data_IF_298395943572
#
_entry.id   IF_298395943572
#
_cell.length_a   1.000
_cell.length_b   1.000
_cell.length_c   1.000
_cell.angle_alpha   90.00
_cell.angle_beta   90.00
_cell.angle_gamma   90.00
#
_symmetry.space_group_name_H-M   'P 1'
#
loop_
_entity.id
_entity.type
_entity.pdbx_description
1 polymer ?
#
# COMPACT_ATOMS: atom_id res chain seq x y z
N UNK A 1 1.94 6.56 -24.28
CA UNK A 1 1.94 5.41 -23.34
C UNK A 1 2.91 4.57 -23.73
N UNK A 2 3.74 4.08 -22.45
CA UNK A 2 5.10 3.14 -23.10
C UNK A 2 5.07 2.31 -22.07
N UNK A 3 4.51 1.13 -22.24
CA UNK A 3 4.73 -0.19 -21.83
C UNK A 3 5.93 -0.33 -21.13
N UNK A 4 7.12 -0.02 -21.43
CA UNK A 4 8.36 -0.24 -20.58
C UNK A 4 7.84 0.57 -19.29
N UNK A 5 7.62 1.83 -19.20
CA UNK A 5 7.64 2.34 -18.07
C UNK A 5 6.48 1.99 -17.17
N UNK A 6 5.58 1.29 -17.35
CA UNK A 6 4.94 0.02 -16.53
C UNK A 6 5.77 -1.19 -15.94
N UNK A 7 7.10 -1.33 -16.52
CA UNK A 7 7.94 -2.20 -16.20
C UNK A 7 9.14 -2.63 -15.33
N UNK A 8 9.57 -0.78 -15.42
CA UNK A 8 10.83 -0.13 -15.09
C UNK A 8 10.54 1.17 -14.96
N UNK A 9 11.27 1.22 -13.46
CA UNK A 9 10.68 2.96 -12.41
C UNK A 9 11.58 3.91 -12.90
N UNK A 10 13.26 3.36 -13.04
CA UNK A 10 14.28 4.18 -13.12
C UNK A 10 14.76 4.79 -14.43
N UNK A 11 15.61 5.57 -14.74
CA UNK A 11 16.08 6.23 -15.81
C UNK A 11 15.23 7.25 -16.45
N UNK A 12 15.24 7.25 -17.94
CA UNK A 12 15.17 8.52 -18.51
C UNK A 12 13.57 8.41 -18.73
N UNK A 13 12.66 7.10 -17.97
CA UNK A 13 10.98 7.18 -18.36
C UNK A 13 10.61 7.42 -16.62
N UNK A 14 11.23 8.64 -15.74
CA UNK A 14 11.20 8.88 -14.91
C UNK A 14 10.75 11.10 -15.42
N UNK A 15 11.13 11.09 -16.52
CA UNK A 15 10.76 12.72 -17.02
C UNK A 15 9.39 12.30 -17.76
N UNK A 16 9.48 11.10 -18.58
CA UNK A 16 8.25 11.09 -19.60
C UNK A 16 6.98 11.18 -19.13
N UNK A 17 7.10 11.05 -17.67
CA UNK A 17 5.52 11.07 -17.01
C UNK A 17 5.47 12.64 -16.27
N UNK A 18 6.04 13.59 -16.66
CA UNK A 18 5.82 15.28 -16.08
C UNK A 18 4.64 15.61 -16.78
N UNK A 19 4.08 15.05 -18.10
CA UNK A 19 2.69 16.14 -18.66
C UNK A 19 1.39 15.86 -17.91
N UNK A 20 1.49 14.60 -17.67
CA UNK A 20 -0.25 13.95 -16.72
C UNK A 20 0.07 14.86 -15.77
N UNK A 21 -0.99 15.68 -15.37
CA UNK A 21 -1.83 16.03 -13.76
C UNK A 21 -1.20 14.84 -12.74
N UNK A 22 -0.92 15.51 -12.17
CA UNK A 22 -0.18 14.53 -10.99
C UNK A 22 -1.34 13.69 -10.26
N UNK A 23 -2.64 14.25 -10.17
CA UNK A 23 -4.22 13.63 -9.90
C UNK A 23 -4.42 12.60 -10.41
N UNK A 24 -4.60 12.72 -11.97
CA UNK A 24 -4.90 11.65 -13.16
C UNK A 24 -3.87 10.47 -12.62
N UNK A 25 -2.73 10.79 -12.96
CA UNK A 25 -1.36 9.40 -12.78
C UNK A 25 -1.80 8.74 -11.38
N UNK A 26 -3.01 9.16 -10.34
CA UNK A 26 -2.72 8.61 -9.11
C UNK A 26 -3.55 7.89 -9.12
N UNK A 27 -4.90 8.40 -9.63
CA UNK A 27 -6.33 8.04 -9.94
C UNK A 27 -5.71 6.67 -10.75
N UNK A 28 -5.11 6.74 -11.66
CA UNK A 28 -4.72 5.34 -12.69
C UNK A 28 -4.27 4.85 -12.10
N UNK A 29 -3.13 4.90 -11.07
CA UNK A 29 -2.25 4.07 -10.41
C UNK A 29 -2.87 3.26 -9.38
N UNK A 30 -3.78 4.15 -8.41
CA UNK A 30 -4.42 3.65 -7.19
C UNK A 30 -5.62 2.88 -7.30
N UNK A 31 -6.58 3.46 -8.54
CA UNK A 31 -8.17 2.89 -8.78
C UNK A 31 -7.18 1.89 -10.50
N UNK A 32 -7.15 2.23 -11.54
CA UNK A 32 -7.18 1.63 -12.49
C UNK A 32 -6.38 0.20 -12.49
N UNK A 33 -5.36 0.27 -12.03
CA UNK A 33 -4.04 -0.56 -12.20
C UNK A 33 -4.39 -1.70 -11.20
N UNK A 34 -4.61 -1.55 -10.00
CA UNK A 34 -4.95 -2.67 -8.59
C UNK A 34 -6.33 -3.77 -9.36
N UNK A 35 -7.29 -2.95 -10.67
CA UNK A 35 -8.52 -3.49 -11.15
C UNK A 35 -7.84 -5.20 -11.82
N UNK A 36 -6.85 -5.28 -12.53
CA UNK A 36 -6.43 -6.10 -13.08
C UNK A 36 -5.90 -7.39 -11.87
N UNK A 37 -5.66 -7.54 -10.93
CA UNK A 37 -4.93 -8.15 -10.21
C UNK A 37 -6.12 -8.48 -9.01
N UNK A 38 -7.38 -7.62 -8.71
CA UNK A 38 -8.44 -7.92 -8.08
C UNK A 38 -9.20 -8.80 -8.50
N UNK A 39 -9.41 -8.95 -9.86
CA UNK A 39 -9.99 -9.49 -10.72
C UNK A 39 -9.42 -11.36 -10.90
N UNK A 40 -8.01 -10.98 -11.16
CA UNK A 40 -7.56 -12.35 -11.03
C UNK A 40 -7.86 -13.18 -9.39
N UNK A 41 -7.63 -12.10 -8.45
CA UNK A 41 -7.72 -12.51 -7.13
C UNK A 41 -9.45 -13.24 -6.98
N UNK A 42 -10.20 -12.96 -7.34
CA UNK A 42 -11.93 -13.06 -7.50
C UNK A 42 -11.94 -14.52 -8.30
N UNK A 43 -11.05 -14.34 -9.63
CA UNK A 43 -11.12 -15.55 -9.95
C UNK A 43 -10.47 -17.20 -9.36
N UNK A 44 -9.10 -16.64 -8.79
CA UNK A 44 -8.66 -17.39 -8.10
C UNK A 44 -9.38 -18.14 -6.85
N UNK A 45 -10.24 -17.16 -6.35
CA UNK A 45 -11.57 -18.00 -5.49
C UNK A 45 -12.52 -18.89 -6.21
N UNK A 46 -12.89 -18.84 -7.54
CA UNK A 46 -13.92 -19.54 -7.91
C UNK A 46 -13.47 -20.87 -8.15
N UNK A 47 -14.45 -21.93 -7.96
CA UNK A 47 -14.17 -23.91 -7.76
C UNK A 47 -13.92 -23.86 -9.00
N UNK A 48 -14.49 -23.50 -10.47
CA UNK A 48 -14.10 -23.95 -11.79
C UNK A 48 -13.41 -22.90 -12.39
N UNK A 49 -11.94 -23.36 -12.77
CA UNK A 49 -11.07 -22.67 -13.43
C UNK A 49 -10.55 -22.86 -14.68
N UNK A 50 -10.84 -22.33 -16.01
CA UNK A 50 -10.19 -22.21 -17.18
C UNK A 50 -9.24 -22.12 -16.94
N UNK A 51 -7.87 -22.76 -17.58
CA UNK A 51 -6.66 -22.60 -17.27
C UNK A 51 -6.08 -21.51 -18.00
N UNK A 52 -6.76 -20.92 -19.72
CA UNK A 52 -6.75 -20.57 -21.05
C UNK A 52 -7.29 -18.60 -19.91
N UNK A 53 -7.99 -18.85 -19.40
CA UNK A 53 -8.47 -17.25 -19.13
C UNK A 53 -7.20 -16.87 -17.64
N UNK A 54 -7.27 -18.35 -16.77
CA UNK A 54 -6.29 -17.48 -15.59
C UNK A 54 -5.21 -17.34 -16.40
N UNK A 55 -4.64 -17.70 -17.01
CA UNK A 55 -3.33 -17.50 -17.41
C UNK A 55 -3.60 -15.88 -18.28
N UNK A 56 -4.05 -15.64 -18.95
CA UNK A 56 -4.86 -14.27 -19.61
C UNK A 56 -5.00 -13.53 -18.67
N UNK A 57 -5.54 -13.71 -17.36
CA UNK A 57 -5.82 -12.69 -16.56
C UNK A 57 -4.71 -12.49 -15.43
N UNK A 58 -3.34 -13.25 -15.24
CA UNK A 58 -2.41 -13.47 -15.00
C UNK A 58 -0.89 -12.78 -15.71
N UNK A 59 -1.30 -12.99 -16.78
CA UNK A 59 -0.45 -11.91 -17.95
C UNK A 59 -0.63 -10.46 -17.25
N UNK A 60 -2.31 -9.90 -17.94
CA UNK A 60 -2.82 -8.55 -17.83
C UNK A 60 -2.65 -7.84 -16.19
N UNK A 61 -2.62 -9.19 -15.33
CA UNK A 61 -2.23 -8.25 -14.30
C UNK A 61 -0.67 -8.22 -13.73
N UNK A 62 0.21 -9.07 -14.35
CA UNK A 62 1.96 -8.94 -14.27
C UNK A 62 2.16 -7.93 -15.17
N UNK A 63 1.88 -7.37 -16.09
CA UNK A 63 2.26 -6.33 -16.99
C UNK A 63 1.29 -4.94 -16.77
N UNK A 64 0.28 -4.51 -16.22
CA UNK A 64 -0.31 -3.98 -15.20
C UNK A 64 0.32 -3.75 -13.78
N UNK A 65 0.86 -4.79 -13.20
CA UNK A 65 1.30 -4.39 -11.90
C UNK A 65 2.74 -5.00 -11.77
N UNK A 66 3.67 -4.54 -12.43
CA UNK A 66 4.78 -5.10 -12.78
C UNK A 66 5.51 -4.94 -11.37
N UNK A 67 6.23 -5.62 -10.11
CA UNK A 67 7.05 -5.25 -9.46
C UNK A 67 7.78 -4.38 -9.28
N UNK A 68 8.74 -4.94 -10.61
CA UNK A 68 9.81 -3.56 -10.40
C UNK A 68 9.64 -2.04 -11.00
N UNK A 69 8.42 -2.34 -11.54
CA UNK A 69 7.55 -1.05 -12.48
C UNK A 69 7.01 0.16 -11.15
N UNK A 70 6.99 -0.55 -10.15
CA UNK A 70 5.57 0.10 -9.10
C UNK A 70 6.81 0.35 -7.56
N UNK A 71 6.23 1.46 -7.10
CA UNK A 71 6.54 1.76 -5.51
C UNK A 71 6.72 0.15 -4.67
N UNK A 72 7.60 -0.27 -3.92
CA UNK A 72 7.91 -1.20 -3.25
C UNK A 72 6.59 -1.53 -2.26
N UNK A 73 5.87 -0.66 -1.73
CA UNK A 73 4.67 -0.55 -0.58
C UNK A 73 3.40 -1.09 -1.89
N UNK A 74 3.51 -0.44 -3.00
CA UNK A 74 2.40 -0.48 -3.96
C UNK A 74 2.70 -2.64 -4.12
N UNK A 75 3.89 -2.38 -4.64
CA UNK A 75 3.97 -4.06 -4.94
C UNK A 75 3.55 -5.28 -3.69
N UNK A 76 4.16 -4.94 -2.43
CA UNK A 76 3.62 -5.69 -0.80
C UNK A 76 2.36 -5.46 -1.31
N UNK A 77 1.40 -4.85 -1.21
CA UNK A 77 0.24 -4.08 -1.02
C UNK A 77 -0.81 -5.36 -1.85
N UNK A 78 -0.21 -5.46 -3.20
CA UNK A 78 -0.69 -6.31 -4.17
C UNK A 78 -0.57 -7.61 -3.69
N UNK A 79 1.17 -8.11 -4.20
CA UNK A 79 1.47 -9.45 -4.26
C UNK A 79 1.71 -10.55 -2.92
N UNK A 80 1.74 -9.53 -1.45
CA UNK A 80 1.15 -9.90 -0.60
C UNK A 80 -0.54 -10.79 -0.46
N UNK A 81 -1.68 -10.35 -0.93
CA UNK A 81 -2.47 -10.87 -1.03
C UNK A 81 -2.88 -12.04 -1.88
N UNK A 82 -1.90 -11.93 -3.70
CA UNK A 82 -1.42 -12.96 -4.30
C UNK A 82 -1.28 -14.19 -3.77
N UNK A 83 -0.16 -14.01 -3.02
CA UNK A 83 0.59 -15.54 -2.55
C UNK A 83 -0.06 -15.78 -0.99
N UNK A 84 -0.62 -15.14 -0.46
CA UNK A 84 -2.16 -15.62 0.22
C UNK A 84 -3.11 -16.34 0.11
N UNK A 85 -3.15 -15.68 -1.17
CA UNK A 85 -4.46 -16.89 -1.99
C UNK A 85 -4.03 -18.05 -2.70
N UNK A 86 -2.61 -17.93 -3.18
CA UNK A 86 -2.34 -19.07 -4.14
C UNK A 86 -1.19 -20.12 -3.38
N UNK A 87 -1.17 -19.68 -2.28
CA UNK A 87 0.20 -20.63 -1.28
C UNK A 87 -0.56 -20.60 -0.31
N UNK A 88 -1.18 -21.54 0.44
CA UNK A 88 -1.90 -22.45 1.62
C UNK A 88 -0.88 -22.57 2.84
N UNK A 89 0.09 -22.63 2.50
CA UNK A 89 1.59 -22.83 3.48
C UNK A 89 1.52 -21.68 4.09
N UNK A 90 1.87 -20.54 3.91
CA UNK A 90 1.60 -19.13 4.09
C UNK A 90 1.01 -18.66 5.33
N UNK A 91 -0.54 -19.07 4.98
CA UNK A 91 -1.35 -19.25 6.27
C UNK A 91 -1.64 -19.95 6.81
N UNK A 92 -0.35 -20.82 7.62
CA UNK A 92 -0.25 -22.17 8.86
C UNK A 92 0.74 -21.42 9.71
N UNK A 93 0.27 -20.76 11.18
CA UNK A 93 1.23 -21.13 11.80
C UNK A 93 1.04 -19.45 11.84
N UNK A 94 2.97 -19.32 11.89
CA UNK A 94 3.89 -18.37 12.07
C UNK A 94 4.51 -18.21 10.51
N UNK A 95 3.98 -18.87 9.45
CA UNK A 95 4.48 -18.94 8.24
C UNK A 95 4.40 -17.74 7.87
N UNK A 96 3.29 -17.18 8.24
CA UNK A 96 3.18 -15.66 7.17
C UNK A 96 4.67 -14.74 7.80
N UNK A 97 4.40 -14.53 9.05
CA UNK A 97 5.64 -14.13 9.75
C UNK A 97 6.60 -14.08 9.64
N UNK A 98 6.72 -15.16 9.40
CA UNK A 98 8.53 -15.70 9.09
C UNK A 98 9.05 -15.13 7.51
N UNK A 99 7.99 -15.64 6.72
CA UNK A 99 8.28 -14.89 5.01
C UNK A 99 8.28 -13.60 4.98
N UNK A 100 7.32 -13.25 5.76
CA UNK A 100 7.15 -11.95 5.62
C UNK A 100 8.53 -11.20 5.99
N UNK A 101 9.52 -12.05 7.21
CA UNK A 101 10.20 -11.24 7.49
C UNK A 101 11.47 -11.15 6.80
N UNK A 102 11.53 -12.37 6.16
CA UNK A 102 12.76 -12.62 5.14
C UNK A 102 12.75 -12.15 3.99
N UNK A 103 11.43 -11.96 3.41
CA UNK A 103 10.87 -11.40 1.92
C UNK A 103 11.42 -9.82 2.80
N UNK A 104 11.42 -9.36 3.72
CA UNK A 104 12.00 -7.53 3.80
C UNK A 104 13.31 -7.58 4.07
N UNK A 105 13.64 -8.48 4.37
CA UNK A 105 15.76 -8.65 4.07
C UNK A 105 16.17 -9.17 3.37
N UNK A 106 15.68 -9.86 2.10
CA UNK A 106 16.38 -9.78 1.12
C UNK A 106 15.48 -9.22 -0.03
N UNK A 107 14.04 -9.61 -0.44
CA UNK A 107 13.08 -9.19 -1.28
C UNK A 107 13.44 -7.71 -1.26
N UNK A 108 12.91 -6.77 -0.33
CA UNK A 108 12.73 -5.26 -0.49
C UNK A 108 14.38 -4.80 -0.72
N UNK A 109 15.54 -5.24 -0.28
CA UNK A 109 16.99 -4.67 -0.68
C UNK A 109 17.11 -5.08 -2.32
N UNK A 110 16.56 -6.39 -2.52
CA UNK A 110 16.45 -6.40 -4.23
C UNK A 110 15.44 -5.39 -4.94
N UNK A 111 13.94 -5.13 -4.93
CA UNK A 111 13.44 -4.18 -5.57
C UNK A 111 13.82 -2.67 -5.09
N UNK A 112 15.01 -2.71 -4.33
CA UNK A 112 15.22 -1.43 -4.09
C UNK A 112 16.58 -0.71 -5.53
N UNK A 113 17.23 -1.66 -6.03
CA UNK A 113 17.78 -1.69 -6.65
C UNK A 113 17.98 -1.50 -8.26
N UNK A 114 16.59 -1.75 -8.50
CA UNK A 114 15.68 -1.62 -9.81
C UNK A 114 14.93 0.41 -9.45
N UNK A 115 14.81 0.72 -7.97
CA UNK A 115 14.54 1.97 -8.14
C UNK A 115 14.98 3.10 -8.98
N UNK A 116 16.19 3.72 -9.08
CA UNK A 116 17.01 4.19 -10.39
C UNK A 116 18.14 3.72 -11.31
N UNK A 117 17.54 2.38 -11.75
CA UNK A 117 18.37 1.84 -12.36
C UNK A 117 18.27 2.92 -13.99
N UNK A 118 19.69 3.24 -14.30
CA UNK A 118 20.01 3.80 -15.38
C UNK A 118 21.04 2.92 -16.03
N UNK A 119 20.74 3.43 -17.68
CA UNK A 119 21.85 2.53 -18.59
C UNK A 119 22.87 2.12 -18.56
N UNK A 120 23.95 3.19 -17.71
CA UNK A 120 25.25 2.54 -16.54
C UNK A 120 25.13 2.05 -15.80
N UNK A 121 24.07 1.71 -14.96
CA UNK A 121 24.39 1.07 -13.49
C UNK A 121 24.66 -0.16 -14.21
N UNK A 122 25.44 -0.68 -12.90
CA UNK A 122 25.62 -2.17 -12.65
C UNK A 122 24.83 -2.99 -11.75
N UNK A 123 23.78 -3.49 -12.14
CA UNK A 123 22.90 -4.26 -11.26
C UNK A 123 23.94 -5.08 -10.45
N UNK A 124 24.08 -4.95 -9.35
CA UNK A 124 24.40 -5.23 -8.41
C UNK A 124 22.79 -6.13 -7.97
N UNK A 125 23.16 -7.67 -8.15
CA UNK A 125 22.27 -9.15 -7.43
C UNK A 125 22.46 -8.71 -6.52
N UNK A 126 23.10 -8.92 -5.57
CA UNK A 126 23.69 -9.43 -4.33
C UNK A 126 22.57 -8.27 -3.25
N UNK A 127 21.52 -8.78 -2.19
CA UNK A 127 21.05 -7.59 -1.25
C UNK A 127 22.32 -7.10 -0.67
N UNK A 128 21.91 -5.06 -1.06
CA UNK A 128 22.71 -4.39 0.22
C UNK A 128 22.02 -4.10 1.24
N UNK A 129 22.57 -4.56 2.48
CA UNK A 129 21.86 -3.85 3.82
C UNK A 129 22.11 -2.59 4.14
N UNK A 130 23.22 -1.90 3.46
CA UNK A 130 23.39 -0.64 3.56
C UNK A 130 21.88 -0.01 3.23
N UNK A 131 21.32 -0.40 3.55
CA UNK A 131 19.65 0.29 2.70
C UNK A 131 19.08 0.26 4.04
N UNK A 132 18.83 -0.71 4.64
CA UNK A 132 18.74 -0.75 6.47
C UNK A 132 18.83 0.55 7.13
N UNK A 133 20.39 0.89 6.88
CA UNK A 133 20.75 2.59 7.56
C UNK A 133 20.08 3.97 6.65
N UNK A 134 19.64 3.72 5.69
CA UNK A 134 19.29 4.95 4.92
C UNK A 134 17.26 5.35 5.67
N UNK A 135 16.98 6.58 5.54
CA UNK A 135 16.35 7.60 5.74
C UNK A 135 14.88 6.73 5.17
N UNK A 136 14.75 5.04 4.73
CA UNK A 136 13.43 4.48 4.37
C UNK A 136 13.22 3.92 5.69
N UNK A 137 13.98 3.63 6.62
CA UNK A 137 13.47 3.38 7.52
C UNK A 137 13.57 3.94 9.33
N UNK A 138 13.14 5.32 8.92
CA UNK A 138 13.83 5.83 10.14
C UNK A 138 11.86 6.18 11.02
N UNK A 139 11.39 5.44 10.47
CA UNK A 139 9.50 5.86 10.99
C UNK A 139 9.36 5.93 12.59
N UNK A 140 9.99 5.03 13.32
CA UNK A 140 10.57 4.80 14.98
C UNK A 140 11.24 6.49 15.34
N UNK A 141 12.58 6.33 14.76
CA UNK A 141 13.32 7.98 14.85
C UNK A 141 12.56 8.92 15.07
N UNK A 142 11.47 9.11 13.65
CA UNK A 142 10.52 9.90 13.48
C UNK A 142 9.32 10.29 14.64
N UNK A 143 9.09 9.74 15.07
CA UNK A 143 8.39 8.98 16.57
C UNK A 143 8.43 9.62 17.73
N UNK A 144 10.01 9.25 18.00
CA UNK A 144 11.06 10.01 19.05
C UNK A 144 10.97 11.22 18.56
N UNK A 145 11.36 11.61 17.76
CA UNK A 145 11.57 13.18 17.45
C UNK A 145 10.06 14.07 17.76
N UNK A 146 9.08 13.06 17.18
CA UNK A 146 7.66 13.90 17.34
C UNK A 146 7.19 14.20 18.75
N UNK A 147 7.47 12.99 19.75
CA UNK A 147 7.62 13.05 21.18
C UNK A 147 8.08 13.97 21.28
N UNK A 148 9.67 14.32 21.43
CA UNK A 148 10.91 14.97 21.88
C UNK A 148 10.53 16.65 22.04
N UNK A 149 10.29 16.65 20.41
CA UNK A 149 9.74 18.17 20.49
C UNK A 149 8.20 18.89 20.53
N UNK A 150 7.77 17.35 21.11
CA UNK A 150 5.93 17.76 21.49
C UNK A 150 5.43 18.62 20.54
N UNK A 151 5.50 17.60 19.12
CA UNK A 151 4.61 18.41 18.09
C UNK A 151 3.25 17.81 17.66
N UNK A 152 2.33 18.68 18.70
CA UNK A 152 0.73 18.35 18.59
C UNK A 152 -0.23 19.54 18.25
N UNK A 153 -0.49 18.54 16.70
CA UNK A 153 -1.49 19.23 15.89
C UNK A 153 -3.07 19.36 16.35
N UNK A 154 -3.92 18.67 17.61
CA UNK A 154 -4.84 18.56 17.54
C UNK A 154 -5.76 18.38 16.66
N UNK A 155 -5.40 17.32 16.14
CA UNK A 155 -6.24 16.63 14.80
C UNK A 155 -6.22 17.85 13.25
N UNK A 156 -5.78 18.37 13.14
CA UNK A 156 -5.36 18.76 12.00
C UNK A 156 -4.81 17.85 10.80
N UNK A 157 -3.72 17.46 11.45
CA UNK A 157 -3.48 16.26 10.13
C UNK A 157 -4.40 15.44 9.95
N UNK A 158 -4.81 14.85 11.10
CA UNK A 158 -6.35 13.86 11.00
C UNK A 158 -7.60 14.67 10.24
N UNK A 159 -7.85 15.86 10.12
CA UNK A 159 -8.82 16.54 8.70
C UNK A 159 -8.38 16.42 7.46
N UNK A 160 -6.68 16.71 7.56
CA UNK A 160 -6.20 16.26 6.03
C UNK A 160 -6.39 14.59 5.74
N UNK A 161 -6.49 13.59 6.01
CA UNK A 161 -6.32 12.25 6.10
C UNK A 161 -7.81 11.98 5.82
N UNK A 162 -9.18 12.54 7.00
CA UNK A 162 -10.17 11.83 6.50
C UNK A 162 -10.74 12.55 4.93
N UNK A 163 -10.25 14.16 4.55
CA UNK A 163 -10.43 15.02 3.64
C UNK A 163 -9.58 15.06 2.71
N UNK A 164 -8.56 13.90 2.39
CA UNK A 164 -7.90 13.94 1.14
C UNK A 164 -8.22 13.82 -0.08
N UNK A 165 -9.13 14.01 -0.40
CA UNK A 165 -10.19 13.57 -1.52
C UNK A 165 -10.49 15.08 -1.92
N UNK A 166 -10.93 16.24 -1.08
CA UNK A 166 -10.89 17.61 -1.06
C UNK A 166 -9.56 18.20 -1.74
N UNK A 167 -9.87 18.96 -2.88
CA UNK A 167 -8.95 19.33 -4.01
C UNK A 167 -8.19 20.92 -2.94
N UNK A 168 -6.90 21.28 -3.28
CA UNK A 168 -6.76 22.05 -2.55
C UNK A 168 -7.05 23.79 -3.22
N UNK A 169 -7.23 23.48 -4.18
CA UNK A 169 -8.32 24.91 -4.94
C UNK A 169 -9.62 25.02 -3.90
N UNK A 170 -9.73 24.15 -3.27
CA UNK A 170 -10.70 23.83 -2.31
C UNK A 170 -10.97 24.19 -1.02
N UNK A 171 -9.69 23.81 -0.53
CA UNK A 171 -8.96 23.97 0.61
C UNK A 171 -7.29 24.21 0.77
N UNK A 172 -7.40 26.05 0.59
CA UNK A 172 -5.67 25.95 0.42
C UNK A 172 -4.96 25.57 0.92
N UNK A 173 -5.38 25.82 2.92
CA UNK A 173 -4.10 25.42 3.89
C UNK A 173 -4.30 24.00 4.39
N UNK A 174 -4.92 23.19 3.37
CA UNK A 174 -4.88 21.74 3.53
C UNK A 174 -3.73 21.14 4.19
N UNK A 175 -3.86 20.35 5.35
CA UNK A 175 -2.73 20.01 6.08
C UNK A 175 -1.78 18.87 4.83
N UNK A 176 -0.67 19.16 4.81
CA UNK A 176 0.17 17.46 4.55
C UNK A 176 0.21 16.46 5.32
N UNK A 177 1.09 15.39 4.46
CA UNK A 177 1.31 14.22 5.83
C UNK A 177 2.32 14.76 6.78
N UNK A 178 2.12 14.06 7.66
CA UNK A 178 1.89 14.12 8.77
C UNK A 178 4.54 13.80 9.01
N UNK A 179 4.86 13.27 7.94
CA UNK A 179 5.87 12.81 7.93
C UNK A 179 6.84 14.17 7.40
N UNK A 180 5.69 14.57 6.58
CA UNK A 180 5.93 15.64 5.76
C UNK A 180 6.07 17.18 6.68
N UNK A 181 5.30 17.44 7.66
CA UNK A 181 5.00 17.92 8.29
C UNK A 181 6.48 18.00 9.73
N UNK A 182 6.51 16.95 10.01
CA UNK A 182 7.74 16.51 10.62
C UNK A 182 8.80 17.31 9.61
N UNK A 183 9.30 16.96 8.15
CA UNK A 183 10.15 17.88 8.01
C UNK A 183 10.62 18.43 7.67
N UNK A 184 9.41 19.62 8.06
CA UNK A 184 9.63 21.00 7.37
C UNK A 184 9.48 21.87 8.88
N UNK A 185 9.16 21.21 9.98
CA UNK A 185 9.44 21.55 11.05
C UNK A 185 11.13 21.51 11.23
N UNK A 186 11.79 20.18 11.07
CA UNK A 186 13.21 19.70 11.24
C UNK A 186 14.41 20.48 10.24
N UNK A 187 13.34 21.08 9.54
CA UNK A 187 14.39 21.54 8.23
C UNK A 187 14.65 20.07 7.47
N UNK A 188 14.31 19.41 7.18
CA UNK A 188 15.01 18.02 6.52
C UNK A 188 15.39 18.51 5.03
N UNK A 189 16.43 18.05 4.46
CA UNK A 189 16.65 18.35 2.86
C UNK A 189 15.01 17.60 2.19
N UNK A 190 14.69 16.49 2.95
CA UNK A 190 13.50 15.59 2.03
C UNK A 190 12.29 15.92 2.49
N UNK A 191 11.08 15.61 2.17
CA UNK A 191 9.75 15.63 2.52
C UNK A 191 9.12 14.27 2.58
N UNK A 192 9.82 13.33 2.16
CA UNK A 192 8.94 12.45 1.80
C UNK A 192 9.70 11.21 3.24
N UNK A 193 9.33 11.61 4.29
CA UNK A 193 9.49 10.96 5.72
C UNK A 193 8.79 10.77 5.87
N UNK A 194 8.89 8.85 6.89
CA UNK A 194 7.45 8.30 7.10
C UNK A 194 7.09 8.65 8.97
N UNK A 195 5.99 8.53 8.90
CA UNK A 195 5.16 9.04 10.40
C UNK A 195 4.42 7.24 10.56
N UNK A 196 4.94 6.59 11.64
CA UNK A 196 4.26 5.43 11.85
C UNK A 196 3.05 5.65 12.89
N UNK A 197 2.17 4.79 12.40
CA UNK A 197 0.82 5.02 13.11
C UNK A 197 0.57 5.69 14.46
N UNK A 198 2.03 4.88 15.50
CA UNK A 198 1.52 5.51 16.84
C UNK A 198 1.99 7.04 16.73
N UNK A 199 3.15 7.52 15.70
CA UNK A 199 3.00 9.14 15.44
C UNK A 199 2.19 9.60 15.21
N UNK A 200 1.37 9.01 14.19
CA UNK A 200 -0.08 9.59 13.54
C UNK A 200 -0.86 9.88 15.28
N UNK A 201 -1.56 9.18 15.90
CA UNK A 201 -1.93 9.36 17.12
C UNK A 201 -1.42 10.31 18.14
N UNK A 202 -0.15 10.48 18.54
CA UNK A 202 0.61 11.56 18.87
C UNK A 202 0.47 12.86 18.32
N UNK A 203 1.05 12.85 17.32
CA UNK A 203 0.75 14.55 16.33
C UNK A 203 -0.65 14.94 16.46
N UNK A 204 -1.88 14.35 16.25
CA UNK A 204 -3.11 14.44 16.37
C UNK A 204 -3.26 15.12 18.01
N UNK A 205 -2.91 13.95 18.59
CA UNK A 205 -3.51 14.38 20.34
C UNK A 205 -2.82 14.10 21.67
N UNK A 206 -2.01 14.06 21.26
CA UNK A 206 -0.41 13.18 22.21
C UNK A 206 -0.57 12.12 22.41
N UNK A 207 -0.25 11.92 24.16
CA UNK A 207 -0.39 10.32 24.34
C UNK A 207 -1.86 9.89 24.67
N UNK A 208 -3.05 10.62 24.40
CA UNK A 208 -4.18 10.46 24.69
C UNK A 208 -4.69 9.80 23.27
N UNK A 209 -4.20 10.46 21.89
CA UNK A 209 -4.26 10.13 21.01
C UNK A 209 -3.70 8.53 20.53
N UNK A 210 -2.72 8.77 20.60
CA UNK A 210 -1.67 7.01 20.73
C UNK A 210 -2.57 6.01 21.82
N UNK A 211 -3.59 6.30 22.74
CA UNK A 211 -4.40 5.38 23.12
C UNK A 211 -5.38 5.14 22.07
N UNK A 212 -5.99 6.01 21.66
CA UNK A 212 -7.19 6.43 20.93
C UNK A 212 -7.00 5.32 19.65
N UNK A 213 -6.00 5.64 19.02
CA UNK A 213 -5.52 5.11 17.36
C UNK A 213 -5.20 3.45 18.17
N UNK A 214 -4.68 3.15 19.09
CA UNK A 214 -4.86 1.86 19.41
C UNK A 214 -5.98 0.96 19.25
N UNK A 215 -6.90 1.82 20.33
CA UNK A 215 -8.35 1.22 20.38
C UNK A 215 -8.74 0.96 19.19
N UNK A 216 -8.89 1.72 18.41
CA UNK A 216 -8.94 1.98 16.77
C UNK A 216 -8.70 0.50 15.73
N UNK A 217 -7.55 1.07 15.81
CA UNK A 217 -6.63 -0.47 15.22
C UNK A 217 -7.31 -1.66 15.24
N UNK A 218 -7.14 -1.73 17.28
CA UNK A 218 -7.56 -3.04 18.18
C UNK A 218 -9.11 -3.65 17.44
N UNK A 219 -9.90 -2.53 17.16
CA UNK A 219 -11.17 -2.83 17.16
C UNK A 219 -11.42 -2.95 15.52
N UNK A 220 -10.79 -2.40 14.80
CA UNK A 220 -10.94 -2.59 13.30
C UNK A 220 -10.72 -3.78 12.67
N UNK A 221 -9.67 -4.49 13.46
CA UNK A 221 -8.44 -6.07 12.94
C UNK A 221 -9.59 -7.05 13.81
N UNK A 222 -9.76 -6.96 14.71
CA UNK A 222 -11.01 -7.85 15.54
C UNK A 222 -12.27 -7.94 14.99
N UNK A 223 -12.55 -6.60 14.27
CA UNK A 223 -13.95 -6.83 13.89
C UNK A 223 -13.48 -7.96 12.32
N UNK A 224 -12.40 -7.51 11.51
CA UNK A 224 -12.58 -7.81 10.54
C UNK A 224 -12.13 -9.40 10.58
N UNK A 225 -11.21 -9.71 11.29
CA UNK A 225 -10.68 -11.16 11.91
C UNK A 225 -12.15 -12.03 12.58
N UNK A 226 -13.42 -11.50 13.18
CA UNK A 226 -13.87 -12.10 13.36
C UNK A 226 -14.98 -12.86 11.94
N UNK A 227 -15.45 -11.43 11.06
CA UNK A 227 -15.99 -11.64 10.17
C UNK A 227 -15.57 -12.65 9.01
N UNK A 228 -14.13 -12.77 8.93
CA UNK A 228 -13.28 -13.67 8.54
C UNK A 228 -13.31 -14.88 8.57
N UNK A 229 -13.18 -15.36 9.96
CA UNK A 229 -13.32 -15.93 10.82
C UNK A 229 -14.11 -17.20 10.54
N UNK A 230 -15.51 -16.31 11.39
CA UNK A 230 -16.42 -17.21 11.64
C UNK A 230 -17.24 -17.32 10.45
N UNK A 231 -17.76 -16.14 9.64
CA UNK A 231 -18.55 -16.14 8.20
C UNK A 231 -18.33 -16.60 6.84
N UNK A 232 -16.83 -16.31 7.24
CA UNK A 232 -16.35 -15.84 5.31
C UNK A 232 -15.50 -17.50 5.30
N UNK A 233 -14.78 -17.98 5.91
CA UNK A 233 -13.69 -19.09 5.68
C UNK A 233 -14.23 -20.44 4.84
N UNK A 234 -14.83 -20.57 5.79
CA UNK A 234 -16.59 -21.19 5.20
C UNK A 234 -17.14 -21.53 3.62
N UNK A 235 -17.19 -20.14 3.15
CA UNK A 235 -18.27 -20.19 2.17
C UNK A 235 -17.11 -20.34 0.76
N UNK A 236 -17.33 -20.50 -0.06
CA UNK A 236 -16.28 -20.77 -1.41
C UNK A 236 -16.78 -19.69 -2.19
N UNK A 237 -16.49 -18.84 -3.07
CA UNK A 237 -16.26 -17.21 -4.03
C UNK A 237 -17.22 -16.55 -3.02
N UNK A 238 -16.30 -16.06 -2.10
CA UNK A 238 -16.78 -15.24 -1.05
C UNK A 238 -16.24 -14.09 -1.56
N UNK A 239 -16.02 -12.59 -2.25
CA UNK A 239 -15.31 -11.34 -2.56
C UNK A 239 -15.23 -10.88 -1.49
N UNK A 240 -15.40 -11.08 -0.04
CA UNK A 240 -14.95 -10.70 1.44
C UNK A 240 -13.35 -10.94 1.74
N UNK A 241 -12.95 -12.26 1.10
CA UNK A 241 -11.83 -13.08 1.35
C UNK A 241 -10.87 -12.10 0.25
N UNK A 242 -10.86 -11.67 -0.70
CA UNK A 242 -10.07 -10.51 -1.53
C UNK A 242 -10.15 -9.59 -0.78
N UNK A 243 -11.32 -8.40 -0.28
CA UNK A 243 -10.93 -7.69 0.55
C UNK A 243 -10.07 -7.91 1.47
N UNK A 244 -10.18 -8.62 2.86
CA UNK A 244 -9.64 -9.00 3.87
C UNK A 244 -8.40 -9.21 3.34
N UNK A 245 -7.46 -9.80 2.14
CA UNK A 245 -6.17 -10.18 2.33
C UNK A 245 -5.54 -8.76 1.58
N UNK A 246 -6.64 -8.68 0.62
CA UNK A 246 -5.69 -6.92 0.56
C UNK A 246 -5.36 -5.37 1.34
N UNK A 247 -6.49 -5.83 3.06
CA UNK A 247 -6.32 -5.25 4.10
C UNK A 247 -5.34 -5.67 5.22
N UNK A 248 -5.00 -7.01 4.53
CA UNK A 248 -3.52 -7.67 5.47
C UNK A 248 -2.58 -6.67 4.56
N UNK A 249 -2.32 -6.72 3.56
CA UNK A 249 -1.05 -6.15 2.73
C UNK A 249 -1.19 -4.93 2.93
N UNK A 250 -2.54 -3.81 2.87
CA UNK A 250 -2.37 -2.53 3.53
C UNK A 250 -2.39 -2.12 4.87
N UNK A 251 -2.54 -2.98 5.69
CA UNK A 251 -2.17 -3.16 7.26
C UNK A 251 -0.77 -2.87 7.40
N UNK A 252 0.33 -3.19 6.65
CA UNK A 252 1.14 -2.97 6.90
C UNK A 252 1.84 -2.12 6.72
N UNK A 253 1.22 -1.31 5.25
CA UNK A 253 1.41 0.21 4.89
C UNK A 253 1.12 1.06 5.72
N UNK A 254 0.20 0.96 6.44
CA UNK A 254 -0.81 1.78 7.59
C UNK A 254 -0.04 1.86 8.72
N UNK A 255 0.60 0.99 9.21
CA UNK A 255 1.20 0.55 10.38
C UNK A 255 2.76 1.34 10.46
N UNK A 256 3.38 1.34 8.85
CA UNK A 256 4.69 1.98 8.77
C UNK A 256 5.01 3.56 8.58
N UNK A 257 4.04 3.62 7.57
CA UNK A 257 3.78 4.66 6.28
C UNK A 257 3.06 5.75 7.14
N UNK A 258 2.99 7.00 6.20
CA UNK A 258 2.43 8.24 6.80
C UNK A 258 0.54 7.83 5.93
N UNK A 259 -0.13 8.64 7.38
CA UNK A 259 -1.16 7.95 7.21
C UNK A 259 -2.38 8.25 5.99
N UNK A 260 -2.00 9.84 5.27
CA UNK A 260 -2.64 10.43 4.73
C UNK A 260 -2.18 9.46 3.36
N UNK A 261 -1.30 9.10 3.32
CA UNK A 261 -0.72 8.24 1.75
C UNK A 261 -1.84 6.86 2.07
N UNK A 262 -1.28 5.90 2.76
CA UNK A 262 -1.69 4.78 3.09
C UNK A 262 -3.45 5.22 3.16
N UNK A 263 -3.82 6.09 3.54
CA UNK A 263 -5.60 6.08 3.66
C UNK A 263 -5.84 6.26 2.56
N UNK A 264 -5.99 6.99 1.59
CA UNK A 264 -6.36 7.62 0.53
C UNK A 264 -5.36 6.64 -0.82
N UNK A 265 -4.81 5.46 -0.58
CA UNK A 265 -4.11 4.50 -1.42
C UNK A 265 -5.49 3.36 -1.02
N UNK A 266 -5.38 3.27 0.19
CA UNK A 266 -6.58 1.72 0.78
C UNK A 266 -7.73 2.20 0.05
N UNK A 267 -8.39 3.59 0.44
CA UNK A 267 -9.73 3.99 -0.56
C UNK A 267 -10.08 3.95 -1.85
N UNK A 268 -8.59 4.21 -2.99
CA UNK A 268 -8.22 3.80 -3.87
C UNK A 268 -8.91 2.22 -4.37
N UNK A 269 -8.10 1.54 -3.63
CA UNK A 269 -7.98 0.28 -3.42
C UNK A 269 -9.54 -0.58 -3.51
N UNK A 270 -10.12 -0.18 -2.54
CA UNK A 270 -11.49 -0.61 -1.90
C UNK A 270 -12.75 0.38 -3.19
N UNK A 271 -11.94 1.23 -3.29
CA UNK A 271 -13.14 1.76 -4.80
C UNK A 271 -13.21 0.89 -5.88
N UNK A 272 -11.70 0.63 -6.38
CA UNK A 272 -11.07 -0.44 -7.62
C UNK A 272 -11.73 -2.00 -7.47
N UNK A 273 -11.98 -2.22 -6.34
CA UNK A 273 -13.07 -3.61 -5.64
C UNK A 273 -14.30 -3.19 -5.74
N UNK A 274 -14.78 -2.01 -5.67
CA UNK A 274 -15.90 -2.09 -5.92
C UNK A 274 -16.69 -1.69 -6.63
N UNK A 275 -15.20 -1.30 -7.84
CA UNK A 275 -15.69 -0.99 -9.59
C UNK A 275 -15.94 -2.64 -10.09
N UNK A 276 -15.01 -3.79 -9.58
CA UNK A 276 -15.52 -5.64 -9.92
C UNK A 276 -16.35 -5.47 -9.24
N UNK A 277 -16.73 -5.27 -8.03
CA UNK A 277 -18.14 -5.90 -7.81
C UNK A 277 -19.16 -5.86 -8.26
N UNK A 278 -19.25 -4.36 -8.70
CA UNK A 278 -20.57 -4.18 -9.96
C UNK A 278 -20.44 -4.44 -11.11
N UNK A 279 -19.31 -5.40 -11.88
CA UNK A 279 -19.31 -5.87 -12.98
C UNK A 279 -19.60 -7.51 -13.05
N UNK A 280 -19.04 -7.82 -11.99
CA UNK A 280 -19.47 -9.19 -11.36
C UNK A 280 -21.02 -9.61 -11.39
N UNK A 281 -21.37 -8.42 -10.30
CA UNK A 281 -22.88 -8.66 -9.79
C UNK A 281 -23.82 -8.83 -11.74
N UNK A 282 -23.38 -7.55 -12.04
CA UNK A 282 -23.94 -7.40 -13.36
C UNK A 282 -24.15 -8.57 -14.26
N UNK A 283 -23.19 -9.22 -14.11
CA UNK A 283 -22.94 -10.17 -15.64
C UNK A 283 -23.74 -11.82 -14.99
N UNK A 284 -24.15 -12.01 -13.75
CA UNK A 284 -24.50 -12.85 -12.86
C UNK A 284 -26.19 -12.88 -13.16
N UNK A 285 -26.65 -11.53 -13.50
CA UNK A 285 -28.40 -11.67 -13.80
C UNK A 285 -28.53 -11.55 -15.08
N UNK A 286 -27.56 -11.94 -15.81
CA UNK A 286 -27.70 -12.24 -17.73
C UNK A 286 -27.27 -14.16 -17.54
#
# INVERSE_FOLDING_TARGET
FNIYSMLIRGGEFKESNQDTSSSLMLVITQVVRPISMIVLFYYLMTPKRNKIILSILFLLAVLTCFPLGMPRFFAAALYIPLLLITIPYMRKGNNFSLIFVLSLLVIFPFLNSFRDFDRDTKIDLAPDFDMFTTGHFDSYQNFALIILEDIVTWGNQLLGVLLFWLPRTVWPDKPIGSGAYLAHQMNFSFDNVSANYFAEGYINFGFFGVFLFIIILAYFTARMDKLYWQNVTKLDNNLFKVIYYIMLGMLFFVMRGDLLSSFAFTIGYLLAFYLVLKIVNSSSYR
#
